data_IF_891065367119
#
_entry.id   IF_891065367119
#
_cell.length_a   1.000
_cell.length_b   1.000
_cell.length_c   1.000
_cell.angle_alpha   90.00
_cell.angle_beta   90.00
_cell.angle_gamma   90.00
#
_symmetry.space_group_name_H-M   'P 1'
#
loop_
_entity.id
_entity.type
_entity.pdbx_description
1 polymer ?
#
# COMPACT_ATOMS: atom_id res chain seq x y z
N UNK A 1 -14.78 17.71 -0.53
CA UNK A 1 -13.95 17.21 -0.60
C UNK A 1 -12.99 16.99 0.92
N UNK A 2 -11.68 17.20 0.74
CA UNK A 2 -10.92 17.44 1.65
C UNK A 2 -10.94 18.02 3.44
N UNK A 3 -11.92 17.48 4.03
CA UNK A 3 -12.69 17.88 4.84
C UNK A 3 -13.43 16.61 5.95
N UNK A 4 -14.13 15.51 5.45
CA UNK A 4 -14.27 14.39 6.41
C UNK A 4 -13.26 13.25 5.53
N UNK A 5 -12.51 12.39 6.73
CA UNK A 5 -11.38 11.82 6.56
C UNK A 5 -12.35 10.20 6.56
N UNK A 6 -13.17 9.80 7.12
CA UNK A 6 -14.20 8.58 7.19
C UNK A 6 -14.71 8.18 5.83
N UNK A 7 -14.65 9.05 4.86
CA UNK A 7 -14.51 9.10 3.47
C UNK A 7 -13.70 8.92 2.40
N UNK A 8 -13.62 7.60 2.52
CA UNK A 8 -12.25 6.71 1.83
C UNK A 8 -12.41 5.39 0.68
N UNK A 9 -11.44 5.06 0.12
CA UNK A 9 -11.28 4.12 -0.59
C UNK A 9 -10.11 2.88 -0.26
N UNK A 10 -10.34 2.06 -0.05
CA UNK A 10 -9.43 1.43 0.36
C UNK A 10 -8.84 0.41 -0.93
N UNK A 11 -8.99 1.11 -2.10
CA UNK A 11 -8.26 0.59 -3.50
C UNK A 11 -7.67 1.49 -4.42
N UNK A 12 -8.35 3.05 -4.27
CA UNK A 12 -8.00 3.83 -5.06
C UNK A 12 -6.71 4.34 -5.00
N UNK A 13 -5.76 4.51 -5.85
CA UNK A 13 -4.29 5.08 -5.84
C UNK A 13 -4.35 5.95 -7.11
N UNK A 14 -4.28 7.42 -6.91
CA UNK A 14 -4.25 8.72 -7.57
C UNK A 14 -3.20 9.25 -7.18
N UNK A 15 -2.88 10.00 -8.55
CA UNK A 15 -1.40 10.45 -9.05
C UNK A 15 -2.22 11.71 -10.04
N UNK A 16 -1.70 12.68 -10.40
CA UNK A 16 -1.75 13.54 -10.70
C UNK A 16 -0.20 14.80 -11.29
N UNK A 17 0.02 14.77 -12.67
CA UNK A 17 1.03 15.54 -13.11
C UNK A 17 0.72 16.18 -14.71
N UNK A 18 2.16 16.92 -15.08
CA UNK A 18 1.66 17.30 -16.47
C UNK A 18 0.37 17.79 -17.07
N UNK A 19 0.37 17.75 -18.11
CA UNK A 19 -0.73 18.80 -19.44
C UNK A 19 -2.32 18.18 -19.69
N UNK A 20 -2.24 16.78 -19.41
CA UNK A 20 -3.36 16.01 -19.83
C UNK A 20 -4.65 16.73 -18.99
N UNK A 21 -5.60 17.02 -20.18
CA UNK A 21 -6.92 17.25 -19.63
C UNK A 21 -8.15 16.55 -19.22
N UNK A 22 -7.80 14.93 -19.48
CA UNK A 22 -8.82 13.76 -18.82
C UNK A 22 -7.87 12.76 -17.87
N UNK A 23 -8.96 12.46 -17.26
CA UNK A 23 -7.93 11.23 -16.46
C UNK A 23 -8.14 10.01 -16.62
N UNK A 24 -7.32 9.34 -16.81
CA UNK A 24 -6.75 8.24 -16.97
C UNK A 24 -7.24 7.13 -15.63
N UNK A 25 -7.90 5.90 -16.04
CA UNK A 25 -8.27 5.24 -15.18
C UNK A 25 -7.64 3.46 -15.56
N UNK A 26 -6.66 3.00 -14.78
CA UNK A 26 -6.69 1.30 -15.43
C UNK A 26 -7.33 0.87 -13.57
N UNK A 27 -7.82 -0.39 -14.11
CA UNK A 27 -8.84 -1.25 -12.92
C UNK A 27 -7.93 -2.47 -12.46
N UNK A 28 -7.30 -2.97 -11.59
CA UNK A 28 -6.72 -4.20 -11.44
C UNK A 28 -7.69 -5.01 -10.69
N UNK A 29 -7.91 -6.30 -10.94
CA UNK A 29 -8.94 -7.17 -10.22
C UNK A 29 -9.02 -8.45 -10.94
N UNK A 30 -9.76 -9.32 -9.54
CA UNK A 30 -9.65 -10.43 -10.46
C UNK A 30 -11.42 -11.28 -11.02
N UNK A 31 -11.56 -12.00 -11.39
CA UNK A 31 -12.64 -12.41 -12.42
C UNK A 31 -12.11 -14.16 -12.32
N UNK A 32 -13.54 -14.90 -11.74
CA UNK A 32 -13.85 -16.49 -12.64
C UNK A 32 -13.73 -16.75 -13.79
N UNK A 33 -13.87 -15.83 -14.66
CA UNK A 33 -13.72 -15.98 -15.70
C UNK A 33 -12.03 -15.83 -16.40
N UNK A 34 -11.20 -15.10 -15.44
CA UNK A 34 -10.11 -14.91 -16.11
C UNK A 34 -9.20 -16.68 -16.31
N UNK A 35 -8.56 -16.26 -17.48
CA UNK A 35 -7.50 -17.36 -17.32
C UNK A 35 -5.49 -16.69 -17.29
N UNK A 36 -5.43 -15.74 -16.36
CA UNK A 36 -4.57 -14.77 -15.99
C UNK A 36 -3.95 -15.93 -15.40
N UNK A 37 -2.49 -16.13 -15.06
CA UNK A 37 -1.73 -16.89 -13.95
C UNK A 37 -1.71 -15.97 -12.75
N UNK A 38 -1.77 -15.18 -12.54
CA UNK A 38 -1.50 -14.05 -11.68
C UNK A 38 -3.08 -13.70 -10.86
N UNK A 39 -2.79 -13.46 -10.00
CA UNK A 39 -4.04 -12.63 -9.23
C UNK A 39 -3.61 -11.54 -8.19
N UNK A 40 -4.74 -10.88 -7.48
CA UNK A 40 -4.63 -9.55 -6.96
C UNK A 40 -5.32 -9.37 -5.57
N UNK A 41 -4.93 -9.49 -4.81
CA UNK A 41 -5.25 -9.05 -3.31
C UNK A 41 -4.78 -8.28 -2.52
N UNK A 42 -5.59 -7.18 -1.80
CA UNK A 42 -4.96 -6.06 -0.93
C UNK A 42 -5.83 -6.18 0.04
N UNK A 43 -5.09 -5.53 0.86
CA UNK A 43 -5.91 -4.72 2.18
C UNK A 43 -5.19 -3.57 2.75
N UNK A 44 -5.41 -3.21 3.93
CA UNK A 44 -4.46 -1.59 4.51
C UNK A 44 -4.18 -1.57 5.82
N UNK A 45 -2.77 -1.12 5.86
CA UNK A 45 -2.00 -1.01 6.92
C UNK A 45 -2.54 0.39 7.42
N UNK A 46 -2.97 0.34 8.68
CA UNK A 46 -3.65 1.03 10.25
C UNK A 46 -1.98 2.46 10.39
N UNK A 47 -1.08 2.31 9.92
CA UNK A 47 -0.36 2.77 10.08
C UNK A 47 1.30 2.94 9.44
N UNK A 48 2.54 3.35 9.82
CA UNK A 48 3.39 3.33 8.73
C UNK A 48 4.58 1.96 9.37
N UNK A 49 3.87 1.43 10.39
CA UNK A 49 5.05 0.32 11.40
C UNK A 49 3.85 -1.04 11.34
N UNK A 50 2.83 -1.30 10.60
CA UNK A 50 1.96 -2.06 10.19
C UNK A 50 2.34 -2.90 9.03
N UNK A 51 3.00 -3.62 9.93
CA UNK A 51 3.88 -5.04 8.53
C UNK A 51 2.18 -5.97 8.64
N UNK A 52 1.08 -6.13 9.41
CA UNK A 52 0.02 -7.07 9.31
C UNK A 52 -0.50 -6.49 8.05
N UNK A 53 -0.96 -5.41 7.89
CA UNK A 53 -1.46 -5.02 6.96
C UNK A 53 -1.08 -5.51 5.72
N UNK A 54 0.42 -5.32 5.81
CA UNK A 54 0.64 -6.09 4.19
C UNK A 54 1.14 -7.32 4.29
N UNK A 55 1.11 -8.06 5.45
CA UNK A 55 0.83 -9.45 5.43
C UNK A 55 -0.59 -9.68 4.84
N UNK A 56 -1.79 -8.92 5.21
CA UNK A 56 -3.18 -9.32 4.41
C UNK A 56 -3.11 -8.88 2.92
N UNK A 57 -2.65 -8.30 2.95
CA UNK A 57 -2.79 -8.18 1.25
C UNK A 57 -1.88 -9.10 0.78
N UNK A 58 -1.25 -9.52 1.22
CA UNK A 58 -0.23 -10.85 0.29
C UNK A 58 -1.07 -12.20 0.28
N UNK A 59 -1.72 -12.60 1.90
CA UNK A 59 -2.65 -13.73 1.49
C UNK A 59 -4.04 -13.34 0.72
N UNK A 60 -4.20 -12.37 0.93
CA UNK A 60 -5.22 -11.94 0.15
C UNK A 60 -5.36 -12.03 -1.05
N UNK A 61 -4.04 -11.99 -1.70
CA UNK A 61 -3.21 -12.38 -2.92
C UNK A 61 -3.33 -14.00 -2.86
N UNK A 62 -3.18 -14.53 -1.94
CA UNK A 62 -3.17 -16.20 -2.65
C UNK A 62 -2.06 -16.75 -2.14
N UNK A 63 -1.33 -15.81 -1.56
CA UNK A 63 0.49 -16.88 -0.43
C UNK A 63 -0.43 -17.83 0.83
N UNK A 64 0.56 -18.31 1.13
CA UNK A 64 -0.34 -19.04 2.08
C UNK A 64 1.12 -19.57 3.05
N UNK A 65 1.14 -18.54 3.71
CA UNK A 65 2.21 -18.52 5.29
C UNK A 65 1.39 -18.91 6.45
N UNK A 66 2.13 -18.68 7.24
CA UNK A 66 1.60 -19.35 9.24
C UNK A 66 2.20 -17.69 9.27
N UNK A 67 1.98 -17.56 11.18
CA UNK A 67 2.10 -16.53 11.44
C UNK A 67 3.67 -16.33 11.19
N UNK A 68 3.95 -14.57 11.34
CA UNK A 68 5.26 -14.23 10.88
C UNK A 68 5.04 -13.86 9.42
N UNK A 69 7.01 -13.71 8.66
CA UNK A 69 6.88 -13.44 7.57
C UNK A 69 6.84 -14.85 6.61
N UNK A 70 6.53 -14.50 5.21
CA UNK A 70 6.04 -15.64 4.25
C UNK A 70 8.09 -15.78 3.82
N UNK A 71 7.67 -17.16 3.40
CA UNK A 71 9.57 -17.78 3.04
C UNK A 71 9.46 -17.63 2.07
N UNK A 72 10.57 -18.13 1.68
CA UNK A 72 11.28 -17.76 0.30
C UNK A 72 10.49 -18.37 -1.07
N UNK A 73 10.01 -19.61 -0.52
CA UNK A 73 9.07 -20.48 -1.62
C UNK A 73 7.88 -19.84 -1.56
N UNK A 74 7.04 -19.25 -0.82
CA UNK A 74 5.77 -18.19 -0.78
C UNK A 74 6.45 -16.88 -1.25
N UNK A 75 7.09 -16.34 -1.43
CA UNK A 75 7.87 -15.41 -2.18
C UNK A 75 8.42 -15.87 -3.24
N UNK A 76 8.80 -16.34 -3.84
CA UNK A 76 9.02 -16.63 -5.56
C UNK A 76 7.87 -16.53 -6.48
N UNK A 77 6.55 -16.39 -5.68
CA UNK A 77 4.86 -16.87 -6.68
C UNK A 77 4.92 -15.08 -6.12
N UNK A 78 5.73 -14.21 -5.52
CA UNK A 78 5.33 -12.93 -5.57
C UNK A 78 6.00 -12.01 -6.98
N UNK A 79 4.94 -11.20 -7.28
CA UNK A 79 5.16 -10.86 -8.65
C UNK A 79 5.66 -9.27 -8.61
N UNK A 80 4.53 -8.46 -7.48
CA UNK A 80 4.67 -7.26 -7.77
C UNK A 80 4.13 -6.94 -6.01
N UNK A 81 3.87 -5.87 -5.83
CA UNK A 81 3.29 -4.47 -4.82
C UNK A 81 3.25 -3.37 -5.06
N UNK A 82 1.76 -2.97 -5.00
CA UNK A 82 1.46 -1.59 -5.36
C UNK A 82 1.15 -1.34 -3.70
N UNK A 83 2.09 0.20 -3.48
CA UNK A 83 1.47 0.70 -2.30
C UNK A 83 1.68 2.48 -2.02
N UNK A 84 0.29 2.46 -1.37
CA UNK A 84 -0.27 4.21 -0.98
C UNK A 84 0.18 4.83 -0.12
N UNK A 85 1.70 5.27 -0.02
CA UNK A 85 1.76 5.93 1.46
C UNK A 85 2.14 7.11 1.63
N UNK A 86 0.75 7.17 2.55
CA UNK A 86 0.02 8.62 3.01
C UNK A 86 0.39 9.21 4.05
N UNK A 87 1.14 10.86 3.99
CA UNK A 87 1.55 11.19 5.56
C UNK A 87 0.21 11.67 6.46
N UNK A 88 0.39 10.64 7.34
CA UNK A 88 -1.05 10.99 8.64
C UNK A 88 -1.25 12.28 9.06
N UNK A 89 -2.57 12.24 9.26
CA UNK A 89 -3.05 13.44 9.54
C UNK A 89 -2.34 14.03 11.56
N UNK A 90 -1.81 13.05 11.50
CA UNK A 90 -1.35 13.61 13.16
C UNK A 90 -0.09 13.16 12.97
N UNK A 91 0.54 13.89 14.01
CA UNK A 91 1.56 13.80 14.53
C UNK A 91 2.33 12.80 15.34
N UNK A 92 1.38 11.37 15.56
CA UNK A 92 1.27 10.42 16.15
C UNK A 92 0.83 9.06 15.88
N UNK A 93 1.86 8.21 15.97
CA UNK A 93 1.95 6.58 15.83
C UNK A 93 1.91 5.91 17.17
N UNK A 94 0.76 5.18 17.22
CA UNK A 94 0.24 4.44 18.28
C UNK A 94 0.38 5.30 19.37
N UNK A 95 0.76 6.07 19.75
CA UNK A 95 0.70 7.14 21.00
C UNK A 95 1.79 8.20 21.06
N UNK A 96 2.85 8.01 20.06
CA UNK A 96 4.37 8.53 20.04
C UNK A 96 4.27 9.57 19.29
N UNK A 97 4.98 10.57 20.00
CA UNK A 97 5.15 11.56 18.80
C UNK A 97 6.22 11.30 17.67
N UNK A 98 5.84 11.91 16.55
CA UNK A 98 6.55 11.75 14.78
C UNK A 98 6.95 12.89 14.46
N UNK A 99 7.90 13.11 13.71
CA UNK A 99 8.16 14.46 13.04
C UNK A 99 7.79 14.63 11.86
N UNK A 100 7.35 13.35 10.98
CA UNK A 100 7.01 13.71 9.83
C UNK A 100 6.00 14.63 9.14
N UNK A 101 5.41 15.23 9.75
CA UNK A 101 4.60 16.42 9.69
C UNK A 101 5.19 17.52 9.92
N UNK A 102 6.33 17.72 10.26
CA UNK A 102 6.65 19.17 10.25
C UNK A 102 8.24 19.18 9.35
N UNK A 103 8.72 17.79 8.81
CA UNK A 103 9.66 17.33 8.07
C UNK A 103 9.61 18.32 6.90
N UNK A 104 10.82 18.94 6.52
CA UNK A 104 10.88 19.97 5.12
C UNK A 104 10.80 18.73 3.95
N UNK A 105 11.42 17.39 4.36
CA UNK A 105 11.25 16.00 3.30
C UNK A 105 10.37 15.18 3.56
N UNK A 106 9.73 15.57 4.29
CA UNK A 106 8.53 14.92 4.96
C UNK A 106 7.64 14.05 3.60
N UNK A 107 7.79 14.26 2.29
CA UNK A 107 7.24 13.37 0.98
C UNK A 107 8.03 12.29 0.76
N UNK A 108 9.11 12.51 0.65
CA UNK A 108 10.12 11.49 0.22
C UNK A 108 10.49 10.60 1.64
N UNK A 109 10.80 11.00 2.80
CA UNK A 109 10.60 10.02 3.67
C UNK A 109 9.32 8.95 3.86
N UNK A 110 7.96 9.76 3.82
CA UNK A 110 6.94 9.19 3.60
C UNK A 110 7.07 7.60 2.24
N UNK A 111 7.22 7.91 1.44
CA UNK A 111 7.53 7.09 0.48
C UNK A 111 8.85 5.82 0.71
N UNK A 112 9.78 6.66 1.40
CA UNK A 112 11.01 5.56 1.98
C UNK A 112 10.55 4.59 2.97
N UNK A 113 9.80 5.25 4.12
CA UNK A 113 8.86 4.48 4.99
C UNK A 113 7.90 3.40 4.52
N UNK A 114 7.09 3.83 3.44
CA UNK A 114 6.16 2.77 3.16
C UNK A 114 7.14 1.74 2.45
N UNK A 115 7.92 2.15 1.48
CA UNK A 115 8.80 0.81 1.04
C UNK A 115 9.78 0.19 1.73
N UNK A 116 10.08 0.58 2.53
CA UNK A 116 10.60 0.08 3.51
C UNK A 116 10.33 -0.80 4.48
N UNK A 117 8.67 -0.35 4.60
CA UNK A 117 7.94 -1.26 5.58
C UNK A 117 7.64 -2.58 4.54
N UNK A 118 6.86 -2.05 3.20
CA UNK A 118 7.11 -3.54 2.73
C UNK A 118 7.75 -4.24 2.40
N UNK A 119 9.27 -3.84 2.19
CA UNK A 119 10.26 -4.20 1.78
C UNK A 119 11.45 -5.34 3.13
N UNK A 120 10.69 -5.13 3.77
CA UNK A 120 10.92 -5.50 5.45
C UNK A 120 10.10 -7.14 5.52
N UNK A 121 8.65 -7.05 5.59
CA UNK A 121 7.90 -8.06 4.74
C UNK A 121 7.99 -9.12 3.95
N UNK A 122 8.15 -8.66 2.58
CA UNK A 122 8.67 -9.31 1.60
C UNK A 122 10.25 -9.64 1.12
N UNK A 123 11.67 -8.87 1.74
CA UNK A 123 12.30 -9.47 1.68
C UNK A 123 12.77 -8.75 -0.04
N UNK A 124 11.79 -7.99 -1.04
CA UNK A 124 11.86 -7.76 -2.31
C UNK A 124 11.64 -6.22 -2.41
N UNK A 125 12.76 -5.44 -2.88
CA UNK A 125 12.67 -3.99 -3.71
C UNK A 125 11.54 -3.98 -4.91
N UNK A 126 11.06 -5.04 -5.45
CA UNK A 126 10.41 -4.91 -6.21
C UNK A 126 9.20 -4.44 -6.02
N UNK A 127 8.81 -2.97 -5.60
CA UNK A 127 7.54 -2.78 -4.85
C UNK A 127 7.09 -1.11 -5.58
N UNK A 128 6.33 -0.80 -6.32
CA UNK A 128 5.46 0.36 -6.38
C UNK A 128 5.37 1.05 -5.28
N UNK A 129 6.15 2.16 -4.52
CA UNK A 129 5.51 2.97 -3.87
C UNK A 129 5.45 4.54 -4.42
N UNK A 130 3.70 4.93 -4.01
CA UNK A 130 3.44 6.01 -4.55
C UNK A 130 2.93 7.29 -3.30
N UNK A 131 3.07 8.33 -3.23
CA UNK A 131 2.73 8.31 -1.82
C UNK A 131 3.47 9.81 -1.73
N UNK A 132 3.44 10.35 -0.35
CA UNK A 132 3.89 11.65 0.37
C UNK A 132 3.55 12.43 0.77
N UNK A 133 2.06 12.66 0.00
CA UNK A 133 1.05 13.38 -0.05
C UNK A 133 0.57 13.76 2.22
N UNK A 134 0.17 14.40 2.02
CA UNK A 134 -0.57 14.39 3.69
C UNK A 134 -2.09 14.38 3.33
N UNK A 135 -2.88 13.89 4.20
CA UNK A 135 -4.34 13.44 4.45
C UNK A 135 -4.60 12.89 3.04
N UNK A 136 -5.50 11.35 2.87
CA UNK A 136 -5.86 11.35 1.21
C UNK A 136 -7.53 10.68 1.81
N UNK A 137 -8.03 10.85 0.83
CA UNK A 137 -9.28 9.56 0.57
C UNK A 137 -8.82 8.50 0.26
N UNK A 138 -7.60 7.64 0.15
CA UNK A 138 -6.87 6.83 -0.13
C UNK A 138 -6.66 5.99 0.87
N UNK A 139 -7.67 5.18 1.14
CA UNK A 139 -6.91 4.66 2.58
C UNK A 139 -7.57 5.13 3.93
N UNK A 140 -8.06 4.14 5.08
CA UNK A 140 -8.26 4.71 6.31
C UNK A 140 -7.80 6.07 7.36
N UNK A 141 -8.25 6.95 7.63
CA UNK A 141 -7.11 7.32 8.59
C UNK A 141 -6.10 7.25 9.10
N UNK A 142 -5.25 8.08 8.55
CA UNK A 142 -3.62 7.51 9.22
C UNK A 142 -3.28 5.70 8.85
N UNK A 143 -3.82 5.44 8.19
CA UNK A 143 -3.58 4.29 7.09
C UNK A 143 -3.02 4.18 5.71
N UNK A 144 -3.13 3.47 5.44
CA UNK A 144 -2.35 3.44 3.56
C UNK A 144 -3.01 1.70 3.34
N UNK A 145 -2.98 1.76 1.88
CA UNK A 145 -3.52 0.95 0.62
C UNK A 145 -1.88 0.23 0.60
N UNK A 146 -2.09 -1.04 0.28
CA UNK A 146 -0.90 -2.24 0.22
C UNK A 146 -2.23 -3.08 -0.88
N UNK A 147 -1.69 -3.08 -1.80
CA UNK A 147 -2.21 -4.31 -2.78
C UNK A 147 -0.95 -5.06 -3.36
N UNK A 148 -1.33 -6.74 -3.92
CA UNK A 148 -0.39 -7.36 -3.67
C UNK A 148 -0.80 -8.33 -5.25
N UNK A 149 0.40 -8.12 -6.62
CA UNK A 149 0.11 -9.43 -6.98
C UNK A 149 1.19 -10.51 -7.46
N UNK A 150 0.54 -11.43 -7.27
CA UNK A 150 1.54 -13.33 -7.53
C UNK A 150 1.03 -14.10 -8.35
N UNK A 151 2.06 -15.19 -8.74
CA UNK A 151 1.08 -16.32 -9.13
C UNK A 151 0.31 -16.76 -8.85
N UNK A 152 -0.47 -17.20 -9.74
CA UNK A 152 -1.61 -18.51 -9.17
C UNK A 152 -0.77 -19.81 -8.83
N UNK A 153 -1.56 -21.02 -8.36
CA UNK A 153 -0.58 -22.30 -8.22
C UNK A 153 -1.26 -22.93 -8.88
#
# INVERSE_FOLDING_TARGET
VRRDWDLFSEVAMTSSGGEKRHGEVVVFGNSTMSRSSLTIGHAVTKDFIDAEGVRNALRAAGLHFKDGLPDEADLNRLVHVFAKSVIPGSDRVRGQRITLLDDADAYQIGKALGGMLVASVTGRTTNYVSGGERNSHQGPPGGNIVAAVVRTV
#
